data_IF_807653471749
#
_entry.id   IF_807653471749
#
_cell.length_a   1.000
_cell.length_b   1.000
_cell.length_c   1.000
_cell.angle_alpha   90.00
_cell.angle_beta   90.00
_cell.angle_gamma   90.00
#
_symmetry.space_group_name_H-M   'P 1'
#
loop_
_entity.id
_entity.type
_entity.pdbx_description
1 polymer ?
#
# COMPACT_ATOMS: atom_id res chain seq x y z
N UNK A 1 59.83 -31.14 -25.17
CA UNK A 1 59.78 -30.29 -23.62
C UNK A 1 58.44 -29.86 -23.53
N UNK A 2 57.35 -29.87 -21.83
CA UNK A 2 56.54 -29.13 -21.98
C UNK A 2 55.28 -29.83 -22.24
N UNK A 3 53.95 -29.96 -21.86
CA UNK A 3 53.90 -30.11 -20.25
C UNK A 3 51.89 -30.52 -20.24
N UNK A 4 51.88 -31.91 -19.32
CA UNK A 4 50.23 -31.79 -19.73
C UNK A 4 49.25 -30.63 -19.08
N UNK A 5 48.41 -30.32 -19.58
CA UNK A 5 47.18 -29.99 -18.66
C UNK A 5 45.94 -30.14 -19.35
N UNK A 6 45.38 -31.27 -18.35
CA UNK A 6 43.78 -31.93 -18.70
C UNK A 6 43.15 -30.24 -18.36
N UNK A 7 41.94 -29.57 -19.46
CA UNK A 7 41.12 -29.00 -18.73
C UNK A 7 39.84 -29.38 -18.33
N UNK A 8 39.63 -29.02 -16.99
CA UNK A 8 38.17 -29.82 -16.41
C UNK A 8 37.30 -28.71 -16.69
N UNK A 9 36.47 -29.08 -17.74
CA UNK A 9 35.22 -28.09 -18.25
C UNK A 9 34.24 -27.99 -16.87
N UNK A 10 34.17 -26.78 -16.45
CA UNK A 10 33.26 -26.17 -15.07
C UNK A 10 31.98 -25.96 -15.93
N UNK A 11 30.93 -26.90 -15.48
CA UNK A 11 29.64 -26.39 -15.98
C UNK A 11 29.36 -25.62 -14.61
N UNK A 12 29.39 -24.33 -14.66
CA UNK A 12 29.02 -22.94 -13.86
C UNK A 12 27.60 -23.01 -14.65
N UNK A 13 26.50 -23.90 -13.71
CA UNK A 13 25.07 -23.42 -13.89
C UNK A 13 25.00 -22.26 -13.63
N UNK A 14 24.63 -21.16 -14.39
CA UNK A 14 23.89 -19.97 -14.08
C UNK A 14 22.48 -19.95 -13.73
N UNK A 15 22.17 -20.11 -12.60
CA UNK A 15 21.07 -20.50 -11.45
C UNK A 15 20.66 -18.87 -11.94
N UNK A 16 19.80 -18.76 -12.86
CA UNK A 16 18.77 -17.54 -13.15
C UNK A 16 17.58 -17.58 -11.62
N UNK A 17 17.85 -17.04 -10.47
CA UNK A 17 16.42 -16.40 -9.64
C UNK A 17 16.03 -15.29 -10.26
N UNK A 18 14.86 -15.77 -11.33
CA UNK A 18 13.92 -15.15 -11.65
C UNK A 18 13.66 -14.72 -10.06
N UNK A 19 13.65 -13.64 -9.82
CA UNK A 19 12.73 -12.98 -8.27
C UNK A 19 11.54 -13.23 -8.61
N UNK A 20 10.64 -13.57 -8.35
CA UNK A 20 9.15 -13.31 -9.19
C UNK A 20 8.73 -12.01 -8.02
N UNK A 21 7.94 -11.09 -8.85
CA UNK A 21 7.56 -10.09 -8.33
C UNK A 21 6.00 -10.44 -7.51
N UNK A 22 6.11 -9.80 -6.20
CA UNK A 22 5.29 -9.72 -5.36
C UNK A 22 4.32 -8.41 -4.87
N UNK A 23 2.74 -8.84 -5.11
CA UNK A 23 1.96 -7.64 -4.97
C UNK A 23 1.76 -7.82 -3.08
N UNK A 24 1.86 -6.90 -2.85
CA UNK A 24 1.70 -5.51 -1.82
C UNK A 24 0.52 -5.49 -1.33
N UNK A 25 0.29 -4.43 -2.28
CA UNK A 25 -1.49 -3.97 -2.46
C UNK A 25 -1.62 -3.62 -3.79
N UNK A 26 -2.99 -3.22 -4.24
CA UNK A 26 -3.17 -3.12 -5.43
C UNK A 26 -4.74 -2.94 -5.27
N UNK A 27 -5.04 -2.00 -6.22
CA UNK A 27 -6.35 -1.48 -6.38
C UNK A 27 -6.97 -0.72 -7.88
N UNK A 28 -7.87 -1.64 -8.05
CA UNK A 28 -8.55 -1.26 -9.94
C UNK A 28 -9.39 -0.35 -9.87
N UNK A 29 -10.46 -0.16 -8.55
CA UNK A 29 -11.48 0.75 -8.44
C UNK A 29 -12.28 0.35 -8.34
N UNK A 30 -13.20 -0.76 -9.78
CA UNK A 30 -13.99 -1.49 -9.74
C UNK A 30 -15.12 -1.58 -8.62
N UNK A 31 -14.41 -1.74 -7.75
CA UNK A 31 -15.27 -2.59 -6.31
C UNK A 31 -16.32 -1.80 -5.48
N UNK A 32 -15.93 -0.29 -6.06
CA UNK A 32 -16.76 1.23 -5.25
C UNK A 32 -17.72 1.42 -5.82
N UNK A 33 -18.20 1.97 -5.01
CA UNK A 33 -19.90 2.33 -5.98
C UNK A 33 -19.49 3.71 -6.78
N UNK A 34 -20.64 3.37 -7.95
CA UNK A 34 -20.60 4.68 -8.85
C UNK A 34 -20.06 6.11 -8.25
N UNK A 35 -19.50 7.01 -8.29
CA UNK A 35 -19.30 8.76 -8.30
C UNK A 35 -18.89 8.59 -6.74
N UNK A 36 -18.39 7.54 -6.01
CA UNK A 36 -18.21 8.41 -4.41
C UNK A 36 -16.86 8.89 -4.41
N UNK A 37 -17.15 9.83 -3.58
CA UNK A 37 -15.97 10.90 -3.21
C UNK A 37 -15.58 10.38 -1.66
N UNK A 38 -16.41 10.06 -0.90
CA UNK A 38 -15.68 10.08 0.25
C UNK A 38 -16.67 8.86 1.24
N UNK A 39 -16.38 8.17 1.91
CA UNK A 39 -15.07 7.34 2.17
C UNK A 39 -14.79 6.61 0.57
N UNK A 40 -13.57 6.14 0.33
CA UNK A 40 -12.89 5.12 -0.57
C UNK A 40 -12.30 4.15 0.07
N UNK A 41 -12.99 3.27 0.24
CA UNK A 41 -12.61 2.24 1.01
C UNK A 41 -11.74 2.75 2.56
N UNK A 42 -10.21 1.96 2.45
CA UNK A 42 -9.55 1.78 3.52
C UNK A 42 -8.75 3.19 2.79
N UNK A 43 -8.45 4.64 1.60
CA UNK A 43 -7.65 5.09 1.61
C UNK A 43 -7.90 6.15 2.50
N UNK A 44 -6.94 7.19 2.85
CA UNK A 44 -6.98 8.55 2.94
C UNK A 44 -6.68 9.69 2.11
N UNK A 45 -7.84 10.64 2.50
CA UNK A 45 -7.99 12.33 1.48
C UNK A 45 -7.73 13.00 2.15
N UNK A 46 -7.11 13.68 1.96
CA UNK A 46 -6.57 15.31 2.51
C UNK A 46 -7.06 16.41 1.24
N UNK A 47 -7.85 17.24 1.47
CA UNK A 47 -8.33 18.15 0.53
C UNK A 47 -7.53 19.45 1.62
N UNK A 48 -6.37 19.74 1.18
CA UNK A 48 -5.46 21.03 1.21
C UNK A 48 -6.33 22.66 0.75
N UNK A 49 -6.46 22.67 -0.41
CA UNK A 49 -7.12 23.53 -1.14
C UNK A 49 -8.45 24.28 -0.92
N UNK A 50 -9.40 22.95 -1.09
CA UNK A 50 -11.21 23.13 -0.22
C UNK A 50 -12.02 23.37 -1.26
N UNK A 51 -11.54 23.32 -2.87
CA UNK A 51 -12.15 24.24 -3.39
C UNK A 51 -12.96 23.21 -4.21
N UNK A 52 -14.01 23.68 -5.16
CA UNK A 52 -14.88 22.60 -5.42
C UNK A 52 -14.05 22.42 -6.98
N UNK A 53 -14.12 21.37 -7.26
CA UNK A 53 -13.49 21.15 -9.35
C UNK A 53 -14.60 21.30 -10.51
N UNK A 54 -14.24 21.56 -11.19
CA UNK A 54 -14.82 21.34 -12.85
C UNK A 54 -15.87 20.15 -13.01
N UNK A 55 -16.98 20.11 -13.70
CA UNK A 55 -18.32 19.30 -13.65
C UNK A 55 -17.72 19.06 -15.53
N UNK A 56 -18.18 18.25 -15.73
CA UNK A 56 -17.78 17.91 -17.39
C UNK A 56 -19.13 18.40 -18.57
N UNK A 57 -18.69 19.27 -19.12
CA UNK A 57 -19.80 20.05 -20.56
C UNK A 57 -19.03 19.27 -21.63
N UNK A 58 -20.29 19.46 -22.47
CA UNK A 58 -20.17 19.30 -23.88
C UNK A 58 -19.85 20.32 -24.94
N UNK A 59 -19.35 20.41 -26.11
CA UNK A 59 -19.17 21.65 -26.78
C UNK A 59 -20.22 22.58 -26.80
N UNK A 60 -21.63 22.34 -26.69
CA UNK A 60 -22.53 23.17 -26.47
C UNK A 60 -23.40 23.84 -25.68
N UNK A 61 -21.88 23.59 -23.93
CA UNK A 61 -21.76 23.25 -22.63
C UNK A 61 -23.41 23.20 -21.85
N UNK A 62 -23.87 21.93 -22.46
CA UNK A 62 -24.98 20.85 -21.87
C UNK A 62 -24.03 20.40 -21.00
N UNK A 63 -24.01 20.21 -19.96
CA UNK A 63 -23.77 18.84 -18.28
C UNK A 63 -23.50 17.68 -18.85
N UNK A 64 -23.05 17.04 -18.62
CA UNK A 64 -23.05 15.76 -18.40
C UNK A 64 -23.66 15.15 -16.79
N UNK A 65 -24.75 14.46 -16.25
CA UNK A 65 -25.16 14.33 -15.23
C UNK A 65 -24.69 13.38 -14.56
N UNK A 66 -24.46 13.07 -13.18
CA UNK A 66 -24.11 12.14 -12.43
C UNK A 66 -23.55 12.60 -11.21
N UNK A 67 -23.66 11.85 -10.55
CA UNK A 67 -23.76 12.42 -8.85
C UNK A 67 -22.24 12.70 -8.50
N UNK A 68 -21.84 13.73 -7.41
CA UNK A 68 -20.96 14.03 -6.86
C UNK A 68 -20.37 15.16 -7.65
N UNK A 69 -20.94 15.32 -9.28
CA UNK A 69 -20.21 16.56 -10.26
C UNK A 69 -19.52 17.38 -9.73
N UNK A 70 -18.66 18.06 -10.00
CA UNK A 70 -18.31 19.60 -9.34
C UNK A 70 -18.16 19.35 -7.53
N UNK A 71 -17.72 18.26 -7.07
CA UNK A 71 -17.05 17.76 -5.68
C UNK A 71 -16.17 19.50 -5.33
N UNK A 72 -16.33 18.78 -4.35
CA UNK A 72 -15.04 19.36 -3.34
C UNK A 72 -14.60 18.60 -2.18
N UNK A 73 -13.35 18.33 -2.52
CA UNK A 73 -12.51 16.74 -1.87
C UNK A 73 -11.34 16.69 -3.17
N UNK A 74 -10.80 15.38 -2.59
CA UNK A 74 -9.78 14.94 -3.09
C UNK A 74 -10.01 14.36 -4.48
N UNK A 75 -10.56 13.29 -4.51
CA UNK A 75 -10.37 12.18 -5.68
C UNK A 75 -11.99 11.66 -6.07
N UNK A 76 -12.65 10.97 -7.11
CA UNK A 76 -13.90 9.97 -7.50
C UNK A 76 -14.15 9.13 -8.13
N UNK A 77 -14.36 8.04 -7.45
CA UNK A 77 -14.73 7.17 -8.46
C UNK A 77 -15.19 7.23 -9.52
N UNK A 78 -14.99 6.88 -11.07
CA UNK A 78 -15.71 7.35 -11.61
C UNK A 78 -15.84 6.40 -12.72
N UNK A 79 -17.19 5.93 -12.95
CA UNK A 79 -17.61 5.36 -14.13
C UNK A 79 -18.45 5.75 -15.11
N UNK A 80 -17.62 6.09 -16.51
CA UNK A 80 -18.34 6.65 -17.44
C UNK A 80 -19.55 6.13 -18.34
N UNK A 81 -19.66 5.00 -18.32
CA UNK A 81 -20.66 4.27 -18.38
C UNK A 81 -21.98 4.60 -18.23
N UNK A 82 -22.13 5.04 -16.42
CA UNK A 82 -23.16 5.79 -15.77
C UNK A 82 -23.43 7.16 -15.88
N UNK A 83 -23.01 7.98 -16.41
CA UNK A 83 -22.99 9.29 -16.66
C UNK A 83 -24.54 9.81 -17.63
N UNK A 84 -25.05 10.41 -17.69
CA UNK A 84 -26.11 10.98 -18.91
C UNK A 84 -25.90 12.35 -19.55
N UNK A 85 -25.68 11.97 -20.61
CA UNK A 85 -25.51 10.88 -21.99
C UNK A 85 -24.30 10.04 -21.41
N UNK A 86 -24.21 9.09 -21.18
CA UNK A 86 -23.07 7.96 -21.31
C UNK A 86 -21.78 8.71 -21.88
N UNK A 87 -20.71 8.82 -21.23
CA UNK A 87 -19.24 9.22 -21.94
C UNK A 87 -18.83 7.89 -22.73
N UNK A 88 -17.87 7.92 -23.57
CA UNK A 88 -17.48 7.16 -24.54
C UNK A 88 -15.92 7.07 -24.69
N UNK A 89 -15.37 6.45 -25.39
CA UNK A 89 -13.86 6.98 -25.82
C UNK A 89 -12.80 7.20 -24.68
N UNK A 90 -12.57 8.50 -24.96
CA UNK A 90 -11.62 8.90 -24.00
C UNK A 90 -11.51 9.17 -22.44
N UNK A 91 -12.65 8.92 -21.98
CA UNK A 91 -12.61 8.63 -20.67
C UNK A 91 -12.73 7.23 -20.34
N UNK A 92 -12.74 5.87 -20.65
CA UNK A 92 -12.61 4.80 -20.69
C UNK A 92 -11.45 4.53 -19.81
N UNK A 93 -11.95 3.59 -18.81
CA UNK A 93 -11.06 3.35 -17.56
C UNK A 93 -9.77 2.16 -18.16
N UNK A 94 -8.65 2.05 -18.15
CA UNK A 94 -7.66 1.51 -18.66
C UNK A 94 -7.82 -0.52 -18.22
N UNK A 95 -8.58 -0.21 -16.97
CA UNK A 95 -9.17 -1.72 -16.61
C UNK A 95 -10.19 -1.75 -16.12
N UNK A 96 -11.33 -2.59 -16.48
CA UNK A 96 -12.40 -2.99 -16.04
C UNK A 96 -13.44 -1.57 -16.53
N UNK A 97 -14.29 -1.08 -15.12
CA UNK A 97 -15.68 0.10 -15.59
C UNK A 97 -15.31 1.02 -15.25
N UNK A 98 -14.59 1.50 -13.87
CA UNK A 98 -14.30 2.44 -13.32
C UNK A 98 -12.75 2.71 -13.46
N UNK A 99 -12.65 3.67 -12.91
CA UNK A 99 -11.16 4.71 -12.85
C UNK A 99 -11.06 5.06 -11.20
N UNK A 100 -10.08 5.90 -11.00
CA UNK A 100 -9.81 7.14 -9.78
C UNK A 100 -9.43 8.10 -10.39
N UNK A 101 -10.38 9.04 -10.64
CA UNK A 101 -10.77 10.46 -11.30
C UNK A 101 -10.16 11.59 -10.15
N UNK A 102 -8.75 12.52 -10.80
CA UNK A 102 -9.06 13.86 -10.09
C UNK A 102 -9.33 15.43 -10.82
N UNK A 103 -10.16 16.24 -10.71
CA UNK A 103 -10.78 17.13 -11.71
C UNK A 103 -9.98 18.40 -10.60
N UNK A 104 -9.67 19.26 -12.19
CA UNK A 104 -8.97 20.55 -11.44
C UNK A 104 -9.85 21.50 -10.64
N UNK A 105 -9.38 22.08 -9.74
CA UNK A 105 -9.95 23.08 -8.98
C UNK A 105 -10.24 24.26 -9.95
N UNK A 106 -11.66 24.76 -9.21
CA UNK A 106 -12.09 25.82 -10.12
C UNK A 106 -11.69 27.54 -9.69
N UNK A 107 -10.82 27.10 -8.70
CA UNK A 107 -10.17 27.78 -7.85
C UNK A 107 -8.95 28.21 -7.14
N UNK A 108 -7.85 28.69 -7.72
CA UNK A 108 -6.70 28.03 -7.38
C UNK A 108 -5.80 26.63 -7.78
N UNK A 109 -4.68 26.31 -7.45
CA UNK A 109 -3.74 25.30 -7.30
C UNK A 109 -4.46 24.06 -6.77
N UNK A 110 -5.13 22.58 -7.20
CA UNK A 110 -4.74 21.77 -6.56
C UNK A 110 -3.90 21.46 -5.65
N UNK A 111 -4.29 20.71 -4.18
CA UNK A 111 -3.59 20.30 -3.30
C UNK A 111 -4.32 19.12 -2.65
N UNK A 112 -4.91 18.49 -3.33
CA UNK A 112 -5.24 17.04 -3.28
C UNK A 112 -4.80 15.55 -3.29
N UNK A 113 -3.99 15.01 -1.92
CA UNK A 113 -3.71 13.90 -1.66
C UNK A 113 -4.58 12.47 -1.22
N UNK A 114 -4.39 11.75 -2.57
CA UNK A 114 -4.83 10.40 -2.45
C UNK A 114 -3.68 9.36 -1.61
N UNK A 115 -4.24 8.86 -0.32
CA UNK A 115 -3.42 7.99 0.24
C UNK A 115 -3.63 6.53 0.97
N UNK A 116 -2.44 5.80 0.54
CA UNK A 116 -2.99 4.47 0.99
C UNK A 116 -2.95 4.01 1.94
N UNK A 117 -3.66 3.01 2.60
CA UNK A 117 -3.36 2.30 3.98
C UNK A 117 -2.00 1.77 4.22
N UNK A 118 -1.58 1.46 5.43
CA UNK A 118 -0.45 1.14 5.30
C UNK A 118 0.16 -0.26 5.17
N UNK A 119 1.45 -0.13 4.19
CA UNK A 119 1.69 -1.05 3.51
C UNK A 119 3.50 -1.26 4.46
N UNK A 120 3.28 -2.73 4.17
CA UNK A 120 5.03 -3.44 4.67
C UNK A 120 5.55 -3.19 3.25
N UNK A 121 6.99 -3.04 3.10
CA UNK A 121 7.62 -3.20 2.24
C UNK A 121 8.58 -4.03 2.44
N UNK A 122 8.62 -4.57 1.29
CA UNK A 122 9.58 -5.76 1.21
C UNK A 122 11.40 -5.27 0.86
N UNK A 123 12.18 -5.96 1.34
CA UNK A 123 13.86 -5.87 1.34
C UNK A 123 14.25 -5.32 0.26
N UNK A 124 13.90 -5.12 -0.64
CA UNK A 124 14.32 -4.81 -2.08
C UNK A 124 13.40 -5.09 -3.35
N UNK A 125 13.65 -3.92 -4.27
CA UNK A 125 13.27 -3.98 -5.40
C UNK A 125 11.86 -3.88 -5.44
N UNK A 126 11.53 -2.89 -4.70
CA UNK A 126 9.81 -2.04 -4.00
C UNK A 126 9.57 -1.08 -4.99
N UNK A 127 8.45 -0.88 -5.87
CA UNK A 127 7.97 -0.35 -6.43
C UNK A 127 6.33 0.07 -6.42
N UNK A 128 5.87 1.42 -6.59
CA UNK A 128 4.26 1.79 -6.65
C UNK A 128 4.26 2.31 -8.28
N UNK A 129 3.29 1.51 -8.72
CA UNK A 129 3.10 1.66 -10.16
C UNK A 129 1.48 1.95 -10.24
N UNK A 130 1.19 2.88 -11.67
CA UNK A 130 -0.37 2.75 -11.67
C UNK A 130 -0.52 3.49 -12.93
N UNK A 131 -1.54 3.35 -13.49
CA UNK A 131 -1.88 3.88 -15.10
C UNK A 131 -2.36 5.10 -14.69
N UNK A 132 -2.22 6.33 -15.71
CA UNK A 132 -2.60 7.23 -15.85
C UNK A 132 -2.82 7.92 -17.06
N UNK A 133 -3.51 9.02 -17.59
CA UNK A 133 -3.47 10.20 -18.15
C UNK A 133 -4.45 11.10 -18.22
N UNK A 134 -3.94 12.17 -18.81
CA UNK A 134 -4.80 13.62 -19.27
C UNK A 134 -5.96 13.33 -19.98
N UNK A 135 -6.92 13.59 -19.58
CA UNK A 135 -8.41 13.63 -20.85
C UNK A 135 -7.90 14.66 -21.90
N UNK A 136 -7.01 15.78 -21.41
CA UNK A 136 -6.86 16.61 -22.79
C UNK A 136 -5.29 17.27 -22.61
N UNK A 137 -4.66 18.05 -23.62
CA UNK A 137 -4.01 19.03 -23.47
C UNK A 137 -3.92 20.05 -23.44
N UNK A 138 -5.38 20.13 -23.84
CA UNK A 138 -6.07 22.00 -24.32
C UNK A 138 -5.46 22.68 -23.46
N UNK A 139 -5.66 22.61 -21.93
CA UNK A 139 -5.50 23.43 -20.85
C UNK A 139 -4.10 23.59 -19.84
N UNK A 140 -3.53 22.59 -20.80
CA UNK A 140 -2.02 21.98 -20.23
C UNK A 140 -2.68 20.50 -19.57
N UNK A 141 -1.60 20.14 -18.93
CA UNK A 141 -1.68 18.45 -18.48
C UNK A 141 -1.70 18.26 -17.06
N UNK A 142 -1.95 17.46 -16.84
CA UNK A 142 -2.40 17.17 -15.57
C UNK A 142 -1.22 16.80 -14.87
N UNK A 143 -1.04 17.06 -13.07
CA UNK A 143 0.47 17.05 -12.86
C UNK A 143 0.06 16.86 -11.49
N UNK A 144 1.30 15.50 -11.15
CA UNK A 144 1.11 14.85 -9.61
C UNK A 144 2.51 14.67 -9.55
N UNK A 145 2.48 14.38 -8.17
CA UNK A 145 3.82 14.37 -7.19
C UNK A 145 3.46 12.72 -6.69
N UNK A 146 4.78 11.90 -6.35
CA UNK A 146 4.29 10.83 -5.53
C UNK A 146 4.82 11.04 -4.44
N UNK A 147 4.37 10.75 -3.26
CA UNK A 147 5.31 11.38 -1.88
C UNK A 147 5.15 9.67 -1.27
N UNK A 148 6.34 9.97 0.29
CA UNK A 148 6.33 8.85 1.43
C UNK A 148 6.24 9.07 2.55
N UNK A 149 5.29 8.69 3.07
CA UNK A 149 5.32 8.92 4.78
C UNK A 149 5.55 7.54 5.66
N UNK A 150 6.50 7.34 6.55
CA UNK A 150 6.62 6.63 7.53
C UNK A 150 6.34 6.76 9.27
N UNK A 151 5.05 7.68 9.04
CA UNK A 151 5.06 8.23 10.18
C UNK A 151 3.48 7.86 10.33
N UNK A 152 3.04 8.75 9.51
CA UNK A 152 1.13 9.49 9.56
C UNK A 152 0.45 9.31 8.20
N UNK A 153 -0.70 9.47 8.08
CA UNK A 153 -1.77 9.55 6.35
C UNK A 153 -2.44 10.66 6.61
N UNK A 154 -2.86 10.99 7.56
CA UNK A 154 -3.66 12.29 8.08
C UNK A 154 -3.40 13.32 7.67
N UNK A 155 -2.06 14.36 7.30
CA UNK A 155 -1.36 15.24 7.57
C UNK A 155 -0.38 14.86 6.32
N UNK A 156 -0.58 16.08 5.16
CA UNK A 156 0.09 16.18 3.96
C UNK A 156 1.58 16.54 4.66
N UNK A 157 1.84 17.32 6.13
CA UNK A 157 3.24 17.09 6.45
C UNK A 157 4.32 16.51 6.28
N UNK A 158 3.30 15.07 6.32
CA UNK A 158 4.41 13.67 7.30
C UNK A 158 5.18 13.29 5.90
N UNK A 159 4.79 13.76 4.91
CA UNK A 159 5.01 12.82 3.24
C UNK A 159 6.07 13.79 2.79
N UNK A 160 7.21 12.74 2.55
CA UNK A 160 8.09 13.38 1.40
C UNK A 160 8.15 12.86 0.02
N UNK A 161 8.39 14.37 -0.53
CA UNK A 161 8.18 13.77 -2.39
C UNK A 161 8.72 13.08 -2.61
N UNK A 162 8.82 11.95 -3.91
CA UNK A 162 10.19 11.22 -4.27
C UNK A 162 9.70 11.36 -5.76
N UNK A 163 8.79 11.73 -7.09
CA UNK A 163 9.06 11.93 -8.06
C UNK A 163 9.55 12.61 -8.11
N UNK A 164 9.99 13.82 -8.05
CA UNK A 164 11.15 14.55 -8.18
C UNK A 164 11.25 16.05 -7.06
N UNK A 165 11.62 17.18 -7.76
CA UNK A 165 11.77 18.78 -7.02
C UNK A 165 10.62 19.62 -7.58
N UNK A 166 10.31 18.86 -8.80
CA UNK A 166 9.29 19.46 -9.03
C UNK A 166 7.84 18.37 -9.64
N UNK A 167 6.98 18.43 -10.11
CA UNK A 167 5.51 17.99 -10.56
C UNK A 167 5.59 16.61 -11.81
N UNK A 168 5.01 15.78 -11.97
CA UNK A 168 5.41 15.33 -12.73
C UNK A 168 4.24 15.49 -13.80
N UNK A 169 4.75 16.22 -14.82
CA UNK A 169 3.03 15.75 -15.81
C UNK A 169 2.51 14.31 -16.55
N UNK A 170 1.08 14.51 -16.55
CA UNK A 170 0.69 12.70 -17.46
C UNK A 170 0.54 13.62 -18.82
N UNK A 171 0.81 12.49 -19.40
CA UNK A 171 0.22 13.04 -21.01
C UNK A 171 -0.96 12.40 -21.17
N UNK A 172 -1.59 13.45 -22.26
CA UNK A 172 -2.97 13.14 -22.93
C UNK A 172 -2.95 11.92 -24.04
N UNK A 173 -4.10 11.27 -24.14
CA UNK A 173 -4.41 10.53 -25.16
C UNK A 173 -4.18 8.92 -24.34
N UNK A 174 -3.14 8.29 -24.72
CA UNK A 174 -2.70 7.30 -24.18
C UNK A 174 -2.49 6.88 -22.83
N UNK A 175 -3.00 5.97 -22.27
CA UNK A 175 -2.49 5.27 -20.81
C UNK A 175 -0.79 5.33 -20.65
N UNK A 176 -0.49 5.50 -20.13
CA UNK A 176 0.72 6.07 -19.71
C UNK A 176 1.12 4.96 -18.25
N UNK A 177 1.90 4.00 -17.99
CA UNK A 177 2.14 3.24 -16.75
C UNK A 177 3.18 4.09 -16.20
N UNK A 178 3.28 4.39 -15.03
CA UNK A 178 3.87 5.01 -14.15
C UNK A 178 4.77 4.33 -12.97
N UNK A 179 5.78 4.38 -12.41
CA UNK A 179 6.48 3.70 -11.67
C UNK A 179 7.69 4.37 -11.23
N UNK A 180 7.58 4.32 -9.81
CA UNK A 180 8.47 5.10 -8.75
C UNK A 180 8.93 3.54 -7.88
N UNK A 181 10.56 4.23 -7.45
CA UNK A 181 11.34 3.11 -6.81
C UNK A 181 10.80 3.66 -5.34
N UNK A 182 11.08 2.50 -4.36
CA UNK A 182 10.48 2.91 -3.02
C UNK A 182 11.74 1.93 -2.11
N UNK A 183 12.99 1.65 -2.51
CA UNK A 183 13.73 0.82 -1.80
C UNK A 183 14.76 1.58 -0.67
N UNK A 184 14.65 2.73 -0.80
CA UNK A 184 14.97 3.82 -0.14
C UNK A 184 14.06 3.53 1.53
N UNK A 185 13.11 2.86 1.43
CA UNK A 185 12.36 2.61 2.61
C UNK A 185 11.97 0.59 3.02
N UNK A 186 13.09 0.19 2.12
CA UNK A 186 12.97 -0.77 1.87
C UNK A 186 12.93 -1.88 3.81
N UNK A 187 12.27 -2.43 3.42
CA UNK A 187 11.42 -3.47 5.14
C UNK A 187 10.77 -2.62 6.06
N UNK A 188 10.68 -0.81 5.70
CA UNK A 188 9.41 -0.21 6.43
C UNK A 188 7.96 -0.19 6.10
N UNK A 189 7.10 0.18 6.85
CA UNK A 189 6.02 0.32 6.87
C UNK A 189 5.62 1.83 6.26
N UNK A 190 4.90 1.61 5.60
CA UNK A 190 4.86 2.98 4.72
C UNK A 190 3.53 3.29 3.73
N UNK A 191 3.10 4.74 3.88
CA UNK A 191 1.53 5.42 3.31
C UNK A 191 2.66 6.10 2.04
N UNK A 192 1.51 5.62 0.96
CA UNK A 192 2.01 6.64 -0.36
C UNK A 192 0.97 7.05 -0.56
N UNK A 193 1.16 8.42 -1.51
CA UNK A 193 -0.02 9.16 -1.74
C UNK A 193 0.77 9.62 -3.36
N UNK A 194 -0.97 9.44 -3.87
CA UNK A 194 -0.42 10.45 -4.59
C UNK A 194 -1.11 11.91 -4.62
N UNK A 195 -0.55 12.81 -4.86
CA UNK A 195 -0.27 14.20 -4.46
C UNK A 195 -0.90 14.95 -5.74
N UNK A 196 -2.26 15.20 -6.29
CA UNK A 196 -2.86 15.98 -7.27
C UNK A 196 -2.33 17.62 -7.25
N UNK A 197 -1.55 18.14 -7.92
CA UNK A 197 -1.37 19.68 -7.96
C UNK A 197 -1.10 20.29 -9.38
N UNK A 198 -2.52 19.88 -10.25
CA UNK A 198 -2.69 20.54 -11.04
C UNK A 198 -3.37 22.04 -10.97
N UNK A 199 -3.08 22.81 -11.98
CA UNK A 199 -4.15 24.01 -11.70
C UNK A 199 -4.53 24.46 -13.49
N UNK A 200 -5.78 24.74 -13.48
CA UNK A 200 -6.26 25.33 -14.60
C UNK A 200 -6.20 24.17 -15.97
N UNK A 201 -6.31 23.24 -15.60
CA UNK A 201 -6.39 22.00 -16.33
C UNK A 201 -7.86 20.79 -16.65
N UNK A 202 -7.98 20.02 -16.49
CA UNK A 202 -9.16 19.34 -16.00
C UNK A 202 -9.52 18.21 -16.02
N UNK A 203 -9.22 17.07 -16.27
CA UNK A 203 -9.15 15.49 -15.70
C UNK A 203 -8.24 14.91 -15.34
N UNK A 204 -7.43 14.19 -14.66
CA UNK A 204 -6.44 13.36 -14.42
C UNK A 204 -7.25 11.74 -14.42
N UNK A 205 -7.01 11.08 -15.07
CA UNK A 205 -7.97 9.54 -14.31
C UNK A 205 -6.69 8.71 -14.06
N UNK A 206 -6.73 7.34 -13.39
CA UNK A 206 -5.73 6.74 -12.40
C UNK A 206 -6.48 5.46 -12.24
N UNK A 207 -5.68 4.52 -12.40
CA UNK A 207 -6.13 3.31 -12.77
C UNK A 207 -5.05 2.11 -12.79
N UNK A 208 -5.46 1.07 -12.03
CA UNK A 208 -4.54 -0.46 -11.39
C UNK A 208 -3.29 0.56 -10.81
N UNK A 209 -3.70 0.67 -9.63
CA UNK A 209 -2.72 1.11 -8.78
C UNK A 209 -2.32 -0.34 -7.65
N UNK A 210 -0.86 0.04 -7.81
CA UNK A 210 -0.10 -1.55 -7.22
C UNK A 210 0.93 -1.18 -6.47
N UNK A 211 1.32 -1.36 -5.42
CA UNK A 211 2.91 -1.79 -4.81
C UNK A 211 3.24 -2.91 -4.69
N UNK A 212 4.55 -3.02 -5.16
CA UNK A 212 4.99 -4.58 -5.45
C UNK A 212 6.48 -4.43 -5.00
N UNK A 213 6.93 -5.82 -4.64
CA UNK A 213 8.58 -5.94 -4.21
C UNK A 213 8.82 -7.23 -4.85
N UNK A 214 10.50 -7.54 -4.86
CA UNK A 214 10.97 -8.22 -5.77
C UNK A 214 12.06 -9.22 -4.82
N UNK A 215 12.12 -8.30 -3.35
CA UNK A 215 12.70 -8.69 -1.89
C UNK A 215 11.29 -9.53 -1.40
N UNK A 216 11.94 -10.55 -0.13
CA UNK A 216 11.17 -10.92 0.44
C UNK A 216 10.86 -9.98 1.65
N UNK A 217 8.97 -9.77 1.74
CA UNK A 217 8.67 -9.40 3.13
C UNK A 217 9.02 -9.92 4.21
N UNK A 218 8.95 -8.36 5.02
CA UNK A 218 9.97 -9.27 6.36
C UNK A 218 9.64 -10.66 6.68
N UNK A 219 10.88 -11.15 6.87
CA UNK A 219 10.42 -12.49 7.06
C UNK A 219 9.49 -12.42 8.69
N UNK A 220 9.59 -11.57 9.80
CA UNK A 220 9.28 -11.43 11.00
C UNK A 220 7.94 -11.60 10.36
N UNK A 221 6.90 -10.84 9.65
CA UNK A 221 5.87 -10.62 9.46
C UNK A 221 5.18 -11.43 8.91
N UNK A 222 5.04 -12.20 7.65
CA UNK A 222 5.18 -13.46 7.49
C UNK A 222 5.24 -14.77 8.56
N UNK A 223 6.27 -14.27 9.40
CA UNK A 223 6.40 -15.53 10.29
C UNK A 223 5.31 -15.10 11.36
N UNK A 224 4.96 -13.92 11.40
CA UNK A 224 4.04 -13.65 12.74
C UNK A 224 2.33 -13.65 11.82
N UNK A 225 2.15 -13.77 10.93
CA UNK A 225 0.75 -14.10 10.31
C UNK A 225 0.74 -15.76 10.54
N UNK A 226 2.08 -16.13 10.67
CA UNK A 226 2.00 -18.16 10.81
C UNK A 226 1.43 -18.37 12.40
N UNK A 227 1.41 -17.59 13.37
CA UNK A 227 1.37 -17.98 14.28
C UNK A 227 0.10 -17.58 15.40
N UNK A 228 -0.86 -17.91 15.95
CA UNK A 228 -1.81 -17.54 17.03
C UNK A 228 -2.13 -17.81 18.36
N UNK A 229 -2.56 -17.17 19.14
CA UNK A 229 -2.46 -17.05 20.49
C UNK A 229 -3.64 -16.84 20.73
N UNK A 230 -3.78 -18.03 21.62
CA UNK A 230 -5.25 -18.30 22.14
C UNK A 230 -5.67 -18.64 23.79
N UNK A 231 -6.67 -18.71 24.59
CA UNK A 231 -7.25 -17.12 24.21
C UNK A 231 -6.72 -15.95 24.59
N UNK A 232 -7.06 -14.99 24.08
CA UNK A 232 -6.98 -14.06 24.09
C UNK A 232 -8.03 -12.70 23.86
N UNK A 233 -8.89 -12.01 24.94
CA UNK A 233 -8.12 -12.12 26.63
C UNK A 233 -7.63 -13.20 27.22
N UNK A 234 -6.84 -13.96 28.24
CA UNK A 234 -6.63 -14.83 29.00
C UNK A 234 -6.38 -14.88 30.42
N UNK A 235 -7.27 -15.86 31.02
CA UNK A 235 -6.93 -15.83 32.45
C UNK A 235 -6.08 -16.56 32.78
N UNK A 236 -5.77 -17.62 32.71
CA UNK A 236 -4.62 -18.67 32.69
C UNK A 236 -3.64 -19.13 32.44
N UNK A 237 -3.98 -19.51 31.03
CA UNK A 237 -2.63 -20.29 30.08
C UNK A 237 -3.13 -19.84 29.12
N UNK A 238 -2.11 -19.62 28.00
CA UNK A 238 -2.28 -18.81 26.37
C UNK A 238 -1.49 -20.33 25.52
N UNK A 239 -2.50 -20.79 24.73
CA UNK A 239 -2.03 -21.61 23.73
C UNK A 239 -1.34 -20.97 22.66
N UNK A 240 0.16 -21.22 22.19
CA UNK A 240 0.32 -20.97 20.67
C UNK A 240 0.45 -21.97 19.56
N UNK A 241 -0.48 -21.48 18.69
CA UNK A 241 -0.84 -22.29 17.61
C UNK A 241 0.25 -22.11 16.35
N UNK A 242 0.54 -22.02 15.14
CA UNK A 242 0.90 -22.49 14.16
C UNK A 242 0.51 -23.50 13.07
N UNK A 243 0.59 -22.92 11.48
CA UNK A 243 -0.04 -23.99 10.79
C UNK A 243 0.97 -24.83 10.16
N UNK A 244 2.36 -24.58 10.32
CA UNK A 244 3.68 -25.17 9.86
C UNK A 244 4.38 -26.02 10.43
N UNK A 245 3.96 -26.66 11.55
CA UNK A 245 5.01 -27.03 12.09
C UNK A 245 6.19 -26.13 12.39
N UNK A 246 6.22 -25.37 12.93
CA UNK A 246 7.14 -23.71 13.38
C UNK A 246 8.00 -24.37 14.70
N UNK A 247 8.79 -25.00 14.92
CA UNK A 247 9.35 -25.38 16.24
C UNK A 247 9.76 -24.64 16.57
N UNK A 248 9.01 -24.15 17.95
CA UNK A 248 9.20 -23.18 19.58
C UNK A 248 10.10 -23.32 20.26
N UNK A 249 11.15 -22.40 20.60
CA UNK A 249 12.21 -22.77 21.32
C UNK A 249 12.15 -21.95 22.42
N UNK A 250 11.52 -21.22 22.76
CA UNK A 250 11.17 -20.13 23.70
C UNK A 250 9.89 -19.13 23.65
N UNK A 251 8.93 -18.83 24.60
CA UNK A 251 7.91 -17.71 24.82
C UNK A 251 8.75 -17.37 25.95
N UNK A 252 8.60 -15.73 25.99
CA UNK A 252 8.69 -14.87 27.17
C UNK A 252 7.98 -13.59 27.13
N UNK A 253 6.96 -13.45 27.91
CA UNK A 253 6.15 -12.15 28.45
C UNK A 253 6.78 -11.31 29.26
N UNK A 254 6.66 -9.65 28.26
CA UNK A 254 7.02 -8.90 28.74
C UNK A 254 6.39 -7.95 29.24
N UNK A 255 6.43 -6.91 30.31
CA UNK A 255 5.29 -5.80 31.03
C UNK A 255 5.39 -4.87 29.79
N UNK A 256 4.58 -3.82 30.11
CA UNK A 256 4.85 -2.42 29.72
C UNK A 256 5.93 -1.47 29.87
N UNK A 257 6.85 -1.80 30.77
CA UNK A 257 8.23 -0.85 30.73
C UNK A 257 9.23 -2.16 30.43
N UNK A 258 9.15 -3.31 29.55
CA UNK A 258 10.05 -4.28 28.81
C UNK A 258 10.78 -5.10 30.10
N UNK A 259 10.00 -5.14 30.99
CA UNK A 259 11.11 -6.28 32.26
C UNK A 259 10.08 -7.53 31.79
N UNK A 260 11.11 -8.55 31.44
CA UNK A 260 10.83 -10.29 31.03
C UNK A 260 10.10 -10.48 32.82
N UNK A 261 8.72 -10.67 32.74
CA UNK A 261 7.96 -11.08 33.75
C UNK A 261 7.48 -12.65 34.27
N UNK A 262 7.47 -13.33 32.44
CA UNK A 262 7.75 -14.64 32.36
C UNK A 262 7.91 -15.69 31.51
N UNK A 263 8.82 -16.20 31.22
CA UNK A 263 9.77 -16.88 30.28
C UNK A 263 9.48 -18.71 30.75
N UNK A 264 9.56 -19.08 29.11
CA UNK A 264 9.26 -20.52 29.22
C UNK A 264 10.40 -20.84 27.87
N UNK A 265 11.18 -21.39 28.24
CA UNK A 265 12.37 -22.85 27.10
C UNK A 265 11.50 -24.13 26.45
N UNK A 266 11.74 -24.44 25.34
CA UNK A 266 11.33 -25.66 24.55
C UNK A 266 12.49 -26.24 23.85
N UNK A 267 12.04 -27.48 23.94
CA UNK A 267 12.89 -28.35 22.66
C UNK A 267 12.65 -28.64 21.86
N UNK A 268 12.28 -27.16 20.85
CA UNK A 268 11.59 -27.46 19.49
C UNK A 268 10.10 -27.91 19.40
N UNK A 269 8.83 -27.05 19.80
CA UNK A 269 7.93 -28.13 19.60
C UNK A 269 7.04 -27.26 18.61
N UNK A 270 5.67 -27.65 18.37
CA UNK A 270 4.90 -27.12 17.09
C UNK A 270 4.01 -26.59 17.71
N UNK A 271 3.54 -26.86 19.08
CA UNK A 271 2.47 -26.64 19.71
C UNK A 271 2.97 -26.02 21.44
N UNK A 272 3.16 -24.72 21.75
CA UNK A 272 3.27 -24.33 23.00
C UNK A 272 2.63 -23.70 23.52
N UNK A 273 2.53 -23.79 25.13
CA UNK A 273 1.33 -23.42 25.89
C UNK A 273 2.40 -22.41 27.57
N UNK A 274 1.97 -21.75 27.67
CA UNK A 274 2.73 -20.55 29.06
C UNK A 274 1.34 -20.66 29.63
N UNK A 275 1.61 -21.08 31.33
CA UNK A 275 0.82 -20.24 32.33
C UNK A 275 0.86 -18.75 32.97
N UNK A 276 0.03 -17.79 32.65
CA UNK A 276 0.11 -16.24 33.58
C UNK A 276 -0.61 -16.20 34.12
N UNK A 277 -1.31 -17.57 34.94
CA UNK A 277 -2.38 -17.20 36.25
C UNK A 277 -1.62 -16.12 37.38
N UNK A 278 -0.36 -16.16 37.48
CA UNK A 278 0.40 -15.36 38.35
C UNK A 278 0.57 -14.11 37.81
N UNK A 279 0.35 -13.71 36.69
CA UNK A 279 0.42 -12.19 36.31
C UNK A 279 -0.72 -11.21 36.48
N UNK A 280 -0.25 -10.01 36.87
CA UNK A 280 -1.59 -9.24 37.25
C UNK A 280 -2.99 -9.09 36.46
N UNK A 281 -3.70 -8.77 36.01
CA UNK A 281 -4.53 -8.32 35.00
C UNK A 281 -3.19 -7.06 34.35
N UNK A 282 -3.45 -7.20 32.80
CA UNK A 282 -3.26 -5.97 32.23
C UNK A 282 -2.43 -6.78 30.49
N UNK A 283 -1.95 -5.79 29.95
CA UNK A 283 -1.43 -5.72 28.75
C UNK A 283 0.04 -6.14 28.86
N UNK A 284 -0.03 -7.02 28.21
CA UNK A 284 1.37 -7.47 27.97
C UNK A 284 2.26 -7.70 26.52
N UNK A 285 3.30 -8.10 26.13
CA UNK A 285 4.11 -8.14 24.97
C UNK A 285 4.47 -10.06 25.14
N UNK A 286 3.92 -11.20 24.06
CA UNK A 286 4.97 -12.13 24.45
C UNK A 286 5.24 -12.21 22.97
N UNK A 287 6.80 -12.41 23.09
CA UNK A 287 7.89 -12.65 22.38
C UNK A 287 8.08 -14.20 22.56
N UNK A 288 7.73 -14.63 21.09
CA UNK A 288 7.93 -16.43 20.57
C UNK A 288 9.01 -16.29 19.89
N UNK A 289 10.09 -16.90 20.60
CA UNK A 289 11.40 -17.52 19.74
C UNK A 289 10.94 -18.69 18.93
N UNK A 290 11.57 -18.90 17.43
CA UNK A 290 11.28 -20.45 16.85
C UNK A 290 12.65 -20.22 15.98
N UNK A 291 12.88 -21.54 15.37
CA UNK A 291 13.78 -21.86 14.01
C UNK A 291 13.80 -21.23 12.90
N UNK A 292 12.97 -20.36 13.00
CA UNK A 292 12.61 -19.35 11.84
C UNK A 292 12.47 -18.08 12.22
N UNK A 293 13.03 -17.84 13.54
CA UNK A 293 13.05 -16.85 14.01
C UNK A 293 12.34 -15.90 15.22
N UNK A 294 12.06 -15.24 15.56
CA UNK A 294 11.47 -13.73 16.51
C UNK A 294 10.35 -13.68 16.69
N UNK A 295 9.00 -13.36 16.68
CA UNK A 295 7.56 -12.87 16.93
C UNK A 295 7.14 -11.94 17.94
N UNK A 296 6.49 -11.05 18.20
CA UNK A 296 6.09 -10.43 18.99
C UNK A 296 4.55 -10.71 19.13
N UNK A 297 3.81 -10.65 19.95
CA UNK A 297 2.18 -10.77 19.60
C UNK A 297 1.60 -9.83 21.44
N UNK A 298 0.68 -9.03 20.96
CA UNK A 298 0.18 -8.56 22.15
C UNK A 298 -0.76 -9.00 23.07
N UNK A 299 -0.88 -9.50 23.91
CA UNK A 299 -1.84 -10.40 25.20
C UNK A 299 -2.34 -9.57 26.13
N UNK A 300 -3.61 -9.49 26.39
CA UNK A 300 -4.14 -8.79 27.58
C UNK A 300 -4.90 -10.26 28.33
N UNK A 301 -4.50 -10.17 29.93
CA UNK A 301 -4.28 -10.66 30.98
C UNK A 301 -5.43 -9.97 32.16
N UNK A 302 -6.62 -10.50 31.77
CA UNK A 302 -7.82 -11.00 32.78
C UNK A 302 -8.02 -11.27 34.14
#
# INVERSE_FOLDING_TARGET
>A
MKKNLLLAAFLMGAVFTTNAQTTLFSDNFDSYEDFIIDPIGDWTQIDNDGSATYGIENEDNVSYIFDNSGYTGTAIIFNPSATEPALEDNWAPYSGNKSLNFFAATDGLNDDWFVTPQITLGSTGNTVTFWAKSITDTWGLERINIAVSTTGNEDSEDFTIISGDDYTEVPAGEWTQFTFNLDDYSGEQVYIAINYVTADAFALLVDDFAVSTTGTVSVKDVLASKFSVSPNPATNVININNAENILVSNVSIVDINGRTVNSKSFDGVASAQINISNLAAGVYIMNISSHKGTISKKIVKN
#
